data_IF_946895512212
#
_entry.id   IF_946895512212
#
_cell.length_a   1.000
_cell.length_b   1.000
_cell.length_c   1.000
_cell.angle_alpha   90.00
_cell.angle_beta   90.00
_cell.angle_gamma   90.00
#
_symmetry.space_group_name_H-M   'P 1'
#
loop_
_entity.id
_entity.type
_entity.pdbx_description
1 polymer ?
#
# COMPACT_ATOMS: atom_id res chain seq x y z
N UNK A 1 37.45 26.76 -55.26
CA UNK A 1 36.86 28.13 -55.60
C UNK A 1 35.75 29.08 -55.46
N UNK A 2 36.15 30.09 -55.25
CA UNK A 2 35.65 30.72 -54.62
C UNK A 2 34.26 31.67 -55.38
N UNK A 3 33.53 32.38 -54.35
CA UNK A 3 32.22 33.58 -54.41
C UNK A 3 31.67 33.44 -53.64
N UNK A 4 32.14 34.40 -52.82
CA UNK A 4 31.33 35.46 -51.56
C UNK A 4 30.35 36.14 -52.69
N UNK A 5 29.15 37.09 -52.01
CA UNK A 5 29.55 38.43 -52.03
C UNK A 5 27.70 38.83 -51.93
N UNK A 6 27.53 39.55 -51.07
CA UNK A 6 27.21 41.07 -50.38
C UNK A 6 25.46 41.22 -50.31
N UNK A 7 25.05 41.71 -49.14
CA UNK A 7 25.04 42.89 -48.06
C UNK A 7 24.05 43.94 -49.47
N UNK A 8 23.29 44.46 -48.31
CA UNK A 8 22.70 46.28 -48.71
C UNK A 8 21.34 46.13 -47.57
N UNK A 9 21.79 46.60 -46.62
CA UNK A 9 21.02 47.47 -45.54
C UNK A 9 20.23 48.30 -45.87
N UNK A 10 19.04 48.32 -45.81
CA UNK A 10 18.38 49.83 -45.56
C UNK A 10 17.14 50.00 -44.20
N UNK A 11 18.10 50.64 -43.08
CA UNK A 11 17.65 51.47 -42.07
C UNK A 11 16.09 52.31 -42.91
N UNK A 12 14.89 52.79 -41.92
CA UNK A 12 13.89 53.87 -41.49
C UNK A 12 13.07 53.22 -40.88
N UNK A 13 12.51 53.25 -39.87
CA UNK A 13 12.21 54.57 -39.35
C UNK A 13 11.40 54.44 -37.94
N UNK A 14 11.25 54.71 -36.58
CA UNK A 14 10.30 55.24 -35.42
C UNK A 14 8.88 55.08 -35.91
N UNK A 15 8.04 54.47 -34.95
CA UNK A 15 7.02 54.61 -35.02
C UNK A 15 6.27 54.59 -33.66
N UNK A 16 6.37 55.08 -32.47
CA UNK A 16 5.73 54.59 -31.33
C UNK A 16 4.27 54.35 -31.18
N UNK A 17 3.83 53.18 -30.70
CA UNK A 17 2.52 53.26 -30.91
C UNK A 17 2.48 52.22 -29.16
N UNK A 18 1.71 52.79 -27.99
CA UNK A 18 1.58 52.36 -27.02
C UNK A 18 0.48 51.99 -27.24
N UNK A 19 0.60 49.98 -26.65
CA UNK A 19 -0.46 49.09 -26.55
C UNK A 19 -1.25 49.78 -24.93
N UNK A 20 -2.37 49.81 -25.05
CA UNK A 20 -3.14 49.87 -23.09
C UNK A 20 -2.39 48.40 -22.86
N UNK A 21 -2.49 48.40 -21.74
CA UNK A 21 -2.24 47.36 -20.96
C UNK A 21 -3.69 46.87 -19.72
N UNK A 22 -3.34 45.64 -20.74
CA UNK A 22 -4.50 44.32 -20.19
C UNK A 22 -4.37 44.33 -18.55
N UNK A 23 -5.54 44.81 -18.25
CA UNK A 23 -5.96 44.11 -16.69
C UNK A 23 -5.88 43.13 -16.84
N UNK A 24 -5.56 42.39 -16.22
CA UNK A 24 -5.38 41.13 -14.94
C UNK A 24 -6.29 40.66 -14.79
N UNK A 25 -7.70 40.25 -14.96
CA UNK A 25 -8.97 40.38 -13.81
C UNK A 25 -8.58 39.26 -12.82
N UNK A 26 -8.51 39.16 -11.85
CA UNK A 26 -8.39 38.01 -10.99
C UNK A 26 -9.19 36.51 -11.44
N UNK A 27 -8.54 35.80 -11.89
CA UNK A 27 -8.36 34.80 -11.92
C UNK A 27 -9.66 33.77 -10.80
N UNK A 28 -10.97 33.73 -10.95
CA UNK A 28 -11.62 32.92 -9.68
C UNK A 28 -11.27 32.36 -9.03
N UNK A 29 -10.72 32.19 -8.00
CA UNK A 29 -10.38 31.18 -7.08
C UNK A 29 -12.07 30.12 -6.88
N UNK A 30 -12.54 29.42 -8.03
CA UNK A 30 -13.90 28.21 -8.03
C UNK A 30 -13.29 27.62 -8.38
N UNK A 31 -12.67 26.68 -7.91
CA UNK A 31 -11.95 25.57 -8.26
C UNK A 31 -11.05 24.44 -7.66
N UNK A 32 -12.06 24.73 -6.14
CA UNK A 32 -11.54 23.61 -4.79
C UNK A 32 -12.58 22.87 -3.96
N UNK A 33 -13.65 23.49 -4.36
CA UNK A 33 -15.76 22.99 -3.81
C UNK A 33 -15.97 21.16 -4.33
N UNK A 34 -14.56 20.41 -4.79
CA UNK A 34 -14.85 19.04 -5.21
C UNK A 34 -14.26 17.98 -4.99
N UNK A 35 -13.06 18.52 -3.84
CA UNK A 35 -12.32 17.29 -3.04
C UNK A 35 -13.23 16.81 -2.00
N UNK A 36 -13.39 15.38 -2.45
CA UNK A 36 -14.29 14.17 -2.05
C UNK A 36 -13.51 14.59 -0.38
N UNK A 37 -14.52 14.86 0.41
CA UNK A 37 -14.16 14.63 1.76
C UNK A 37 -13.17 13.18 2.36
N UNK A 38 -14.00 12.24 1.44
CA UNK A 38 -13.15 11.18 2.37
C UNK A 38 -12.87 10.54 1.24
N UNK A 39 -11.38 10.28 0.60
CA UNK A 39 -10.45 9.54 0.04
C UNK A 39 -9.83 8.30 0.61
N UNK A 40 -9.70 7.02 -0.47
CA UNK A 40 -9.01 6.45 0.24
C UNK A 40 -7.49 6.23 0.56
N UNK A 41 -6.69 7.19 0.19
CA UNK A 41 -5.39 6.99 0.26
C UNK A 41 -5.29 8.52 1.59
N UNK A 42 -4.25 8.04 2.58
CA UNK A 42 -4.28 8.97 3.69
C UNK A 42 -3.67 10.63 3.36
N UNK A 43 -3.90 11.36 4.04
CA UNK A 43 -3.74 13.02 3.46
C UNK A 43 -2.44 12.92 4.43
N UNK A 44 -2.38 12.53 5.37
CA UNK A 44 -1.31 12.85 6.44
C UNK A 44 -0.60 12.15 7.28
N UNK A 45 0.49 12.33 7.91
CA UNK A 45 1.44 11.72 8.83
C UNK A 45 0.63 10.96 9.95
N UNK A 46 -0.09 12.03 10.13
CA UNK A 46 -1.00 11.51 11.41
C UNK A 46 -1.87 11.02 11.68
N UNK A 47 -2.80 10.76 10.23
CA UNK A 47 -3.55 10.17 9.84
C UNK A 47 -3.44 8.51 9.61
N UNK A 48 -2.19 8.38 9.32
CA UNK A 48 -1.37 7.31 9.30
C UNK A 48 -0.88 6.90 10.39
N UNK A 49 -0.75 7.29 11.61
CA UNK A 49 -0.23 6.63 12.71
C UNK A 49 -1.75 6.35 13.36
N UNK A 50 -2.60 6.73 13.58
CA UNK A 50 -4.01 6.91 13.69
C UNK A 50 -4.80 5.13 13.40
N UNK A 51 -4.68 5.10 11.73
CA UNK A 51 -4.66 3.76 11.07
C UNK A 51 -3.92 3.11 11.33
N UNK A 52 -2.92 2.88 11.74
CA UNK A 52 -1.94 2.14 12.50
C UNK A 52 -2.24 1.64 13.58
N UNK A 53 -2.79 2.58 14.68
CA UNK A 53 -3.25 2.44 16.00
C UNK A 53 -4.59 1.38 15.99
N UNK A 54 -5.72 1.83 15.48
CA UNK A 54 -6.38 1.00 14.54
C UNK A 54 -6.60 -0.47 14.28
N UNK A 55 -5.62 -0.91 13.10
CA UNK A 55 -5.52 -2.13 12.82
C UNK A 55 -5.39 -3.40 13.90
N UNK A 56 -6.35 -4.35 14.04
CA UNK A 56 -6.05 -5.67 14.42
C UNK A 56 -4.73 -5.94 14.49
N UNK A 57 -3.97 -6.66 15.83
CA UNK A 57 -2.95 -7.10 15.49
C UNK A 57 -2.80 -8.78 15.71
N UNK A 58 -3.87 -9.49 16.22
CA UNK A 58 -4.00 -10.58 16.08
C UNK A 58 -5.08 -11.29 14.97
N UNK A 59 -5.54 -12.91 14.74
CA UNK A 59 -6.13 -13.36 13.59
C UNK A 59 -7.83 -12.87 14.62
N UNK A 60 -7.58 -13.29 16.07
CA UNK A 60 -8.89 -13.08 16.84
C UNK A 60 -9.28 -11.49 16.72
N UNK A 61 -8.84 -10.48 16.71
CA UNK A 61 -9.27 -9.97 16.09
C UNK A 61 -9.95 -8.81 14.99
N UNK A 62 -9.40 -10.13 14.08
CA UNK A 62 -9.96 -9.84 12.65
C UNK A 62 -11.00 -10.14 12.56
N UNK A 63 -12.07 -8.39 11.95
CA UNK A 63 -13.15 -8.89 11.83
C UNK A 63 -13.43 -9.11 9.92
N UNK A 64 -14.01 -9.62 9.49
CA UNK A 64 -14.62 -10.20 8.09
C UNK A 64 -13.58 -11.24 7.47
N UNK A 65 -14.02 -11.41 6.34
CA UNK A 65 -12.78 -12.33 5.28
C UNK A 65 -12.84 -13.80 6.04
N UNK A 66 -13.65 -14.06 6.20
CA UNK A 66 -13.97 -15.96 7.11
C UNK A 66 -13.39 -16.90 6.54
N UNK A 67 -13.17 -16.69 5.04
CA UNK A 67 -12.22 -18.37 4.56
C UNK A 67 -11.06 -17.78 4.32
N UNK A 68 -10.85 -16.36 4.64
CA UNK A 68 -9.04 -16.13 4.35
C UNK A 68 -8.61 -16.29 6.10
N UNK A 69 -9.50 -15.94 6.71
CA UNK A 69 -8.93 -16.25 7.97
C UNK A 69 -8.62 -17.48 8.73
N UNK A 70 -9.61 -18.56 8.37
CA UNK A 70 -9.77 -19.68 8.12
C UNK A 70 -8.71 -20.40 7.63
N UNK A 71 -8.54 -20.12 6.71
CA UNK A 71 -7.20 -20.92 5.92
C UNK A 71 -5.90 -20.48 6.42
N UNK A 72 -5.67 -19.07 7.13
CA UNK A 72 -4.73 -18.66 7.55
C UNK A 72 -3.90 -19.39 8.72
N UNK A 73 -5.42 -19.21 9.44
CA UNK A 73 -5.61 -20.02 10.89
C UNK A 73 -4.67 -21.75 10.73
N UNK A 74 -5.44 -21.90 10.26
CA UNK A 74 -4.88 -23.71 9.84
C UNK A 74 -3.07 -23.58 9.03
N UNK A 75 -3.28 -22.99 8.15
CA UNK A 75 -1.18 -22.65 7.31
C UNK A 75 -0.31 -22.17 8.81
N UNK A 76 -0.78 -21.41 9.12
CA UNK A 76 0.20 -20.13 10.45
C UNK A 76 0.11 -21.56 11.25
N UNK A 77 -0.68 -22.38 11.95
CA UNK A 77 -0.75 -23.59 12.88
C UNK A 77 0.29 -24.49 12.46
N UNK A 78 0.36 -24.75 11.41
CA UNK A 78 0.57 -25.88 10.77
C UNK A 78 2.25 -25.46 10.88
N UNK A 79 2.52 -24.33 10.19
CA UNK A 79 3.77 -23.70 10.17
C UNK A 79 4.84 -23.26 11.50
N UNK A 80 3.88 -22.75 11.97
CA UNK A 80 4.69 -22.85 13.88
C UNK A 80 4.74 -24.39 14.33
N UNK A 81 4.07 -25.38 14.39
CA UNK A 81 3.83 -26.74 14.73
C UNK A 81 5.26 -27.30 14.15
N UNK A 82 5.99 -27.16 13.19
CA UNK A 82 6.92 -27.65 12.29
C UNK A 82 8.25 -27.04 12.23
N UNK A 83 7.88 -25.74 12.86
CA UNK A 83 9.05 -24.49 12.77
C UNK A 83 9.45 -24.31 11.28
N UNK A 84 8.85 -24.31 10.56
CA UNK A 84 9.17 -23.56 9.14
C UNK A 84 8.62 -22.58 9.21
N UNK A 85 8.99 -22.13 7.93
CA UNK A 85 8.48 -20.50 7.50
C UNK A 85 7.14 -21.15 6.48
N UNK A 86 6.21 -19.95 6.70
CA UNK A 86 4.78 -19.96 6.12
C UNK A 86 5.29 -20.02 4.44
N UNK A 87 4.47 -20.68 3.50
CA UNK A 87 4.30 -20.88 1.92
C UNK A 87 3.91 -19.46 1.72
N UNK A 88 4.46 -18.82 0.97
CA UNK A 88 4.47 -17.38 0.21
C UNK A 88 3.00 -17.27 -0.43
N UNK A 89 2.36 -16.35 0.07
CA UNK A 89 0.96 -15.78 0.47
C UNK A 89 0.84 -14.26 -0.34
N UNK A 90 -0.34 -14.38 -1.35
CA UNK A 90 -0.18 -13.26 -2.39
C UNK A 90 -2.06 -13.32 -1.82
N UNK A 91 -1.92 -12.22 -1.18
CA UNK A 91 -3.37 -11.08 -0.62
C UNK A 91 -3.49 -10.19 -2.09
N UNK A 92 -4.55 -9.93 -2.56
CA UNK A 92 -5.13 -9.78 -3.91
C UNK A 92 -6.95 -9.27 -3.33
N UNK A 93 -6.80 -7.61 -4.48
CA UNK A 93 -8.61 -7.13 -3.79
C UNK A 93 -8.02 -5.69 -4.23
N UNK A 94 -9.71 -5.01 -3.91
CA UNK A 94 -9.29 -3.70 -4.08
C UNK A 94 -8.72 -2.88 -3.16
N UNK A 95 -8.35 -1.68 -3.05
CA UNK A 95 -7.59 -0.82 -1.47
C UNK A 95 -8.18 -0.94 -0.27
N UNK A 96 -7.94 -0.63 0.46
CA UNK A 96 -8.61 -0.43 2.05
C UNK A 96 -9.21 -1.79 2.61
N UNK A 97 -9.23 -2.79 1.94
CA UNK A 97 -9.78 -4.32 2.24
C UNK A 97 -8.90 -4.84 3.62
N UNK A 98 -7.28 -4.27 4.13
CA UNK A 98 -6.98 -4.74 5.25
C UNK A 98 -5.79 -5.57 4.90
N UNK A 99 -4.89 -5.46 3.45
CA UNK A 99 -4.39 -6.52 2.67
C UNK A 99 -2.33 -6.19 4.19
N UNK A 100 -2.56 -4.76 3.98
CA UNK A 100 -1.53 -4.39 5.14
C UNK A 100 -1.98 -5.11 6.03
N UNK A 101 -3.07 -5.10 6.82
CA UNK A 101 -3.26 -5.45 8.37
C UNK A 101 -3.09 -6.90 8.35
N UNK A 102 -3.10 -7.60 7.53
CA UNK A 102 -2.85 -9.13 7.46
C UNK A 102 -1.50 -9.25 6.98
N UNK A 103 -0.45 -8.76 6.75
CA UNK A 103 1.01 -9.38 6.71
C UNK A 103 1.44 -8.54 7.49
N UNK A 104 1.17 -7.86 8.71
CA UNK A 104 1.10 -7.73 10.09
C UNK A 104 0.79 -8.53 11.38
N UNK A 105 -0.42 -9.19 10.79
CA UNK A 105 -1.24 -10.38 11.51
C UNK A 105 -0.59 -11.69 11.28
N UNK A 106 -0.10 -11.58 10.31
CA UNK A 106 0.88 -13.09 9.91
C UNK A 106 2.31 -13.22 10.43
N UNK A 107 3.05 -11.93 10.64
CA UNK A 107 4.22 -11.93 11.27
C UNK A 107 4.09 -11.87 12.91
N UNK A 108 2.71 -11.16 13.40
CA UNK A 108 2.86 -11.73 14.63
C UNK A 108 2.22 -12.77 15.05
N UNK A 109 1.31 -13.55 14.48
CA UNK A 109 0.82 -14.59 15.00
C UNK A 109 2.09 -15.65 14.33
N UNK A 110 2.79 -15.86 13.54
CA UNK A 110 4.03 -16.52 13.38
C UNK A 110 4.89 -15.77 14.80
N UNK A 111 5.25 -14.86 15.36
CA UNK A 111 6.04 -14.48 16.24
C UNK A 111 7.66 -14.19 16.15
N UNK A 112 7.68 -13.50 14.82
CA UNK A 112 8.88 -13.26 13.77
C UNK A 112 8.60 -11.93 12.87
N UNK A 113 9.86 -11.10 12.79
CA UNK A 113 9.72 -9.87 11.86
C UNK A 113 9.05 -9.74 10.79
N UNK A 114 8.88 -8.47 10.95
CA UNK A 114 7.99 -7.78 9.46
C UNK A 114 8.86 -7.05 8.93
N UNK A 115 9.55 -7.38 7.73
CA UNK A 115 10.03 -6.01 6.86
C UNK A 115 9.07 -5.68 5.89
N UNK A 116 8.81 -5.01 5.58
CA UNK A 116 8.06 -3.78 5.28
C UNK A 116 8.69 -3.08 3.48
N UNK A 117 8.34 -3.31 2.81
CA UNK A 117 8.45 -2.65 1.21
C UNK A 117 7.32 -2.33 0.41
N UNK A 118 7.65 -1.77 -0.79
CA UNK A 118 6.51 -1.77 -1.91
C UNK A 118 6.93 -1.86 -2.97
N UNK A 119 6.94 -2.67 -4.43
CA UNK A 119 7.36 -2.44 -5.83
C UNK A 119 7.59 -1.09 -6.22
N UNK A 120 7.14 -0.20 -6.10
CA UNK A 120 7.67 1.09 -6.73
C UNK A 120 9.30 1.56 -5.48
N UNK A 121 9.17 1.08 -4.75
CA UNK A 121 10.63 1.50 -3.82
C UNK A 121 11.56 0.55 -4.56
N UNK A 122 11.40 -0.41 -4.75
CA UNK A 122 12.52 -1.67 -5.53
C UNK A 122 12.86 -1.39 -6.87
N UNK A 123 13.91 -0.49 -7.23
CA UNK A 123 14.03 -0.14 -8.16
C UNK A 123 15.24 -0.69 -8.73
N UNK A 124 15.88 -1.27 -8.00
CA UNK A 124 17.13 -1.81 -8.63
C UNK A 124 17.27 -3.42 -8.16
N UNK A 125 17.99 -4.40 -8.69
CA UNK A 125 18.39 -5.79 -7.64
C UNK A 125 18.86 -5.67 -6.38
N UNK A 126 19.67 -5.30 -6.47
CA UNK A 126 20.30 -4.63 -4.85
C UNK A 126 19.64 -3.93 -3.77
N UNK A 127 18.49 -3.47 -4.08
CA UNK A 127 17.70 -3.11 -3.29
C UNK A 127 17.32 -4.05 -2.86
N UNK A 128 16.04 -4.85 -3.41
CA UNK A 128 15.93 -6.45 -2.98
C UNK A 128 17.04 -7.44 -2.33
N UNK A 129 17.79 -7.61 -2.76
CA UNK A 129 19.24 -8.38 -2.79
C UNK A 129 19.46 -7.91 -0.96
N UNK A 130 19.74 -6.38 -0.95
CA UNK A 130 20.24 -6.10 0.60
C UNK A 130 18.84 -5.82 1.49
N UNK A 131 17.61 -6.14 1.33
CA UNK A 131 16.52 -6.46 1.79
C UNK A 131 16.61 -7.69 2.29
N UNK A 132 16.87 -9.03 1.39
CA UNK A 132 16.69 -10.36 1.78
C UNK A 132 17.69 -10.77 2.13
N UNK A 133 19.72 -10.58 2.15
CA UNK A 133 20.65 -10.59 2.96
C UNK A 133 20.06 -10.45 4.57
N UNK A 134 19.55 -9.63 4.94
CA UNK A 134 18.73 -8.72 5.85
C UNK A 134 17.70 -9.43 6.97
N UNK A 135 16.86 -10.75 6.43
CA UNK A 135 16.05 -11.32 7.14
C UNK A 135 16.36 -12.09 7.88
N UNK A 136 16.14 -12.47 8.71
CA UNK A 136 16.15 -13.84 9.83
C UNK A 136 15.59 -14.72 9.81
N UNK A 137 15.70 -15.82 10.05
CA UNK A 137 15.04 -16.83 9.57
C UNK A 137 13.67 -17.27 10.29
N UNK A 138 12.67 -17.22 9.15
CA UNK A 138 11.46 -17.38 9.18
C UNK A 138 10.74 -16.40 9.17
N UNK A 139 11.57 -14.93 9.12
CA UNK A 139 11.21 -13.62 8.70
C UNK A 139 10.12 -13.45 7.74
N UNK A 140 9.01 -12.35 8.08
CA UNK A 140 7.93 -11.81 7.21
C UNK A 140 8.45 -10.75 6.15
N UNK A 141 8.22 -10.68 4.61
CA UNK A 141 8.83 -9.90 4.02
C UNK A 141 7.67 -9.36 3.31
N UNK A 142 6.87 -8.26 3.38
CA UNK A 142 5.61 -7.83 2.76
C UNK A 142 6.22 -6.76 1.85
N UNK A 143 5.80 -6.88 0.43
CA UNK A 143 5.67 -5.81 -0.29
C UNK A 143 4.22 -5.87 -1.07
N UNK A 144 4.41 -4.17 -1.42
CA UNK A 144 3.13 -3.70 -1.42
C UNK A 144 2.98 -3.86 -2.65
N UNK A 145 1.84 -3.44 -3.81
CA UNK A 145 1.64 -3.72 -4.92
C UNK A 145 2.75 -4.11 -5.94
N UNK A 146 2.93 -4.96 -5.81
CA UNK A 146 4.16 -6.47 -5.98
C UNK A 146 3.97 -6.22 -7.58
N UNK A 147 2.71 -6.09 -8.16
CA UNK A 147 3.12 -5.91 -9.69
C UNK A 147 3.53 -4.87 -10.19
N UNK A 148 4.16 -4.23 -9.48
CA UNK A 148 5.00 -2.74 -10.04
C UNK A 148 6.14 -3.25 -9.85
N UNK A 149 7.18 -4.48 -9.45
CA UNK A 149 8.16 -4.82 -9.76
C UNK A 149 8.85 -4.71 -11.27
N UNK A 150 10.05 -4.25 -11.54
CA UNK A 150 10.22 -4.09 -12.63
C UNK A 150 10.96 -5.87 -12.92
N UNK A 151 11.08 -6.01 -14.37
CA UNK A 151 11.39 -7.34 -14.65
C UNK A 151 12.24 -7.94 -14.29
N UNK A 152 13.51 -6.71 -14.04
CA UNK A 152 15.10 -6.96 -13.64
C UNK A 152 15.02 -7.98 -11.89
N UNK A 153 14.12 -7.41 -11.01
CA UNK A 153 13.73 -7.27 -9.30
C UNK A 153 13.59 -8.28 -9.25
N UNK A 154 11.99 -8.66 -10.12
CA UNK A 154 11.37 -9.71 -10.33
C UNK A 154 12.27 -11.52 -10.52
N UNK A 155 13.13 -11.36 -11.60
CA UNK A 155 14.15 -12.11 -11.51
C UNK A 155 15.31 -12.45 -10.83
N UNK A 156 15.41 -12.10 -9.92
CA UNK A 156 15.84 -12.17 -8.68
C UNK A 156 15.22 -12.90 -7.69
N UNK A 157 13.63 -12.30 -7.47
CA UNK A 157 12.62 -12.87 -6.34
C UNK A 157 12.36 -14.07 -6.98
N UNK A 158 12.64 -14.84 -7.79
CA UNK A 158 12.16 -15.94 -8.46
C UNK A 158 13.07 -17.20 -7.54
N UNK A 159 14.28 -17.58 -7.67
CA UNK A 159 14.98 -18.25 -6.87
C UNK A 159 15.40 -17.78 -5.50
N UNK A 160 15.55 -16.77 -5.18
CA UNK A 160 14.74 -16.40 -3.36
C UNK A 160 13.68 -17.18 -2.90
N UNK A 161 12.46 -17.13 -3.81
CA UNK A 161 11.59 -17.57 -3.22
C UNK A 161 11.50 -19.51 -3.52
N UNK A 162 11.98 -20.00 -4.78
CA UNK A 162 12.21 -21.00 -4.61
C UNK A 162 13.03 -22.23 -3.95
N UNK A 163 14.68 -21.56 -4.18
CA UNK A 163 16.09 -21.94 -3.36
C UNK A 163 16.05 -21.46 -2.12
N UNK A 164 16.15 -20.36 -1.97
CA UNK A 164 16.32 -19.82 -0.76
C UNK A 164 18.28 -19.02 -1.08
N UNK A 165 17.97 -18.65 -2.00
CA UNK A 165 19.05 -18.30 -2.87
C UNK A 165 19.22 -16.67 -4.05
N UNK A 166 19.75 -15.91 -3.97
CA UNK A 166 19.87 -14.95 -4.70
C UNK A 166 21.25 -15.11 -5.81
N UNK A 167 21.42 -14.62 -6.73
CA UNK A 167 22.75 -14.24 -7.78
C UNK A 167 23.17 -12.82 -7.60
N UNK A 168 24.28 -12.68 -7.22
CA UNK A 168 24.42 -11.04 -7.04
C UNK A 168 25.71 -10.65 -8.25
N UNK A 169 25.79 -9.99 -8.79
CA UNK A 169 27.04 -9.20 -9.94
C UNK A 169 27.78 -8.72 -8.95
N UNK A 170 28.89 -8.80 -9.00
CA UNK A 170 30.13 -8.26 -8.44
C UNK A 170 30.79 -7.77 -9.28
N UNK A 171 31.58 -6.55 -9.07
CA UNK A 171 32.52 -5.76 -10.25
C UNK A 171 31.51 -5.53 -11.93
N UNK A 172 32.54 -4.70 -12.93
CA UNK A 172 32.19 -4.05 -13.56
C UNK A 172 32.63 -4.47 -15.06
N UNK A 173 31.78 -4.57 -16.23
CA UNK A 173 32.80 -5.19 -17.67
C UNK A 173 33.23 -7.19 -17.53
N UNK A 174 33.73 -7.73 -18.50
CA UNK A 174 34.06 -8.68 -18.57
C UNK A 174 34.83 -9.29 -17.46
N UNK A 175 35.01 -8.46 -16.11
CA UNK A 175 35.21 -9.38 -14.74
C UNK A 175 34.37 -9.11 -14.03
N UNK A 176 33.33 -8.91 -14.56
CA UNK A 176 31.88 -9.20 -13.22
C UNK A 176 31.89 -10.65 -13.05
N UNK A 177 31.25 -11.17 -11.76
CA UNK A 177 31.61 -12.41 -11.57
C UNK A 177 30.12 -12.25 -10.79
N UNK A 178 29.47 -13.36 -10.87
CA UNK A 178 28.21 -14.06 -10.55
C UNK A 178 28.68 -14.83 -9.16
N UNK A 179 28.19 -13.95 -7.64
CA UNK A 179 28.11 -14.96 -6.69
C UNK A 179 27.11 -15.66 -6.21
N UNK A 180 26.88 -16.29 -5.72
CA UNK A 180 25.16 -17.09 -5.27
C UNK A 180 25.56 -16.86 -3.63
N UNK A 181 24.29 -16.38 -2.88
CA UNK A 181 24.17 -16.12 -1.72
C UNK A 181 23.05 -17.06 -1.16
N UNK A 182 22.70 -17.65 0.10
CA UNK A 182 22.07 -18.76 0.44
C UNK A 182 21.73 -17.34 1.59
N UNK A 183 20.13 -17.57 1.41
CA UNK A 183 19.41 -16.61 2.43
C UNK A 183 18.93 -18.00 3.49
N UNK A 184 18.03 -16.94 4.76
CA UNK A 184 17.80 -17.47 5.49
C UNK A 184 15.92 -17.55 5.20
N UNK A 185 15.11 -19.20 5.18
CA UNK A 185 14.39 -19.38 5.08
C UNK A 185 13.30 -18.12 5.72
N UNK A 186 12.40 -17.48 4.54
CA UNK A 186 11.62 -16.58 4.72
C UNK A 186 10.46 -16.79 4.24
N UNK A 187 9.34 -16.17 4.75
CA UNK A 187 8.00 -16.31 3.73
C UNK A 187 7.61 -14.43 3.31
N UNK A 188 7.43 -14.41 2.01
CA UNK A 188 6.97 -13.51 1.39
C UNK A 188 5.57 -13.44 1.02
N UNK A 189 5.30 -12.08 1.37
CA UNK A 189 3.79 -11.99 1.74
C UNK A 189 3.36 -10.70 0.78
N UNK A 190 3.18 -11.35 -0.48
CA UNK A 190 2.99 -10.26 -1.35
C UNK A 190 1.59 -9.46 -1.42
N UNK A 191 1.28 -8.46 -1.85
CA UNK A 191 0.26 -7.46 -2.12
C UNK A 191 -0.14 -6.60 -3.46
N UNK A 192 -1.57 -7.42 -3.85
CA UNK A 192 -1.95 -5.99 -5.20
C UNK A 192 -3.36 -5.69 -5.53
N UNK A 193 -3.22 -4.61 -5.90
CA UNK A 193 -4.83 -3.99 -6.51
C UNK A 193 -4.97 -4.91 -7.67
N UNK A 194 -4.39 -5.37 -8.37
CA UNK A 194 -4.34 -5.86 -10.00
C UNK A 194 -3.58 -7.35 -10.23
N UNK A 195 -4.48 -8.63 -9.53
CA UNK A 195 -3.70 -9.78 -9.62
C UNK A 195 -3.31 -10.11 -11.07
N UNK A 196 -4.62 -9.71 -11.82
CA UNK A 196 -3.98 -9.80 -13.20
C UNK A 196 -2.79 -9.30 -14.35
N UNK A 197 -2.26 -8.51 -13.25
CA UNK A 197 -0.87 -7.94 -13.87
C UNK A 197 0.30 -8.48 -13.60
N UNK A 198 0.25 -9.44 -12.87
CA UNK A 198 1.49 -10.54 -12.15
C UNK A 198 1.78 -11.42 -13.30
N UNK A 199 2.86 -11.94 -13.26
CA UNK A 199 3.41 -12.44 -13.90
C UNK A 199 3.11 -13.97 -13.83
N UNK A 200 2.65 -14.68 -14.65
CA UNK A 200 2.98 -15.86 -14.12
C UNK A 200 3.66 -16.82 -13.57
N UNK A 201 5.12 -17.12 -13.98
CA UNK A 201 6.26 -17.38 -13.05
C UNK A 201 6.47 -16.57 -12.07
N UNK A 202 5.85 -15.36 -11.14
CA UNK A 202 5.49 -14.90 -9.68
C UNK A 202 4.53 -15.54 -9.52
N UNK A 203 3.21 -15.32 -10.18
CA UNK A 203 2.07 -16.10 -9.32
C UNK A 203 2.15 -17.59 -8.78
N UNK A 204 2.57 -18.81 -9.51
CA UNK A 204 2.59 -19.52 -9.52
C UNK A 204 3.38 -20.36 -8.64
N UNK A 205 4.78 -19.32 -7.86
CA UNK A 205 5.12 -19.61 -6.51
C UNK A 205 4.46 -18.97 -5.18
N UNK A 206 3.46 -18.36 -4.99
CA UNK A 206 2.43 -18.27 -4.02
C UNK A 206 1.80 -19.91 -3.74
N UNK A 207 2.12 -20.52 -2.57
CA UNK A 207 1.41 -21.49 -1.94
C UNK A 207 -0.11 -21.38 -1.34
N UNK A 208 -0.38 -19.70 -1.00
CA UNK A 208 -1.45 -19.29 -0.75
C UNK A 208 -1.77 -18.01 -1.03
N UNK A 209 -3.25 -17.97 -2.03
CA UNK A 209 -3.07 -17.31 -2.75
C UNK A 209 -4.95 -16.40 -2.53
N UNK A 210 -5.17 -15.31 -1.67
CA UNK A 210 -6.32 -15.17 -0.87
C UNK A 210 -6.59 -13.91 -1.71
N UNK A 211 -7.93 -13.90 -1.69
CA UNK A 211 -9.07 -13.05 -2.54
C UNK A 211 -9.52 -11.90 -1.57
N UNK A 212 -9.32 -10.62 -1.15
CA UNK A 212 -10.16 -9.75 -0.11
C UNK A 212 -10.99 -9.38 -0.72
N UNK A 213 -12.60 -9.47 -0.51
CA UNK A 213 -13.79 -9.24 -0.87
C UNK A 213 -14.26 -7.49 -0.41
N UNK A 214 -15.09 -7.13 -0.91
CA UNK A 214 -15.94 -5.81 0.12
C UNK A 214 -16.92 -6.68 1.21
N UNK A 215 -16.97 -6.10 2.48
CA UNK A 215 -17.05 -5.95 3.79
C UNK A 215 -18.94 -5.91 3.87
N UNK A 216 -19.52 -6.80 4.43
CA UNK A 216 -20.64 -6.59 4.67
C UNK A 216 -20.90 -5.30 5.69
N UNK A 217 -22.17 -4.72 5.45
CA UNK A 217 -22.50 -3.66 6.72
C UNK A 217 -22.14 -3.77 8.12
N UNK A 218 -22.65 -5.02 8.34
CA UNK A 218 -22.84 -5.79 9.99
C UNK A 218 -21.35 -5.73 10.38
N UNK A 219 -19.89 -6.24 9.16
CA UNK A 219 -19.03 -6.70 9.84
C UNK A 219 -18.35 -5.22 9.81
N UNK A 220 -18.68 -4.27 9.05
CA UNK A 220 -18.03 -2.68 8.81
C UNK A 220 -18.99 -2.55 10.42
N UNK A 221 -20.13 -2.57 10.68
CA UNK A 221 -20.31 -1.77 11.81
C UNK A 221 -19.29 -2.46 13.15
N UNK A 222 -19.17 -3.67 13.33
CA UNK A 222 -18.52 -4.37 14.60
C UNK A 222 -17.31 -3.77 14.40
N UNK A 223 -16.50 -3.45 13.16
CA UNK A 223 -14.87 -2.37 13.13
C UNK A 223 -15.23 -1.38 13.28
N UNK A 224 -16.19 -0.55 12.80
CA UNK A 224 -16.68 1.04 13.46
C UNK A 224 -16.85 0.47 15.05
N UNK A 225 -17.42 0.14 15.84
CA UNK A 225 -17.72 -0.04 17.04
C UNK A 225 -16.16 -0.33 17.83
N UNK A 226 -15.16 -1.40 17.26
CA UNK A 226 -13.86 -1.34 17.63
C UNK A 226 -13.29 -0.24 17.86
N UNK A 227 -13.29 0.29 16.28
CA UNK A 227 -12.50 1.46 16.29
C UNK A 227 -13.29 2.75 17.09
N UNK A 228 -14.01 2.93 17.48
CA UNK A 228 -14.58 4.19 18.27
C UNK A 228 -14.54 4.04 19.74
N UNK A 229 -14.42 2.52 20.22
CA UNK A 229 -14.09 2.28 21.51
C UNK A 229 -12.29 2.43 21.82
N UNK A 230 -11.50 2.31 20.60
CA UNK A 230 -10.39 2.62 20.62
C UNK A 230 -9.74 4.22 20.60
N UNK A 231 -10.80 4.78 19.66
CA UNK A 231 -10.58 6.26 20.17
C UNK A 231 -11.14 7.29 21.04
N UNK A 232 -12.18 6.33 22.18
CA UNK A 232 -12.17 6.68 23.07
C UNK A 232 -13.47 7.88 22.73
N UNK A 233 -13.97 7.33 21.17
CA UNK A 233 -15.29 8.13 21.02
C UNK A 233 -17.11 7.48 21.73
N UNK A 234 -17.42 8.28 22.28
CA UNK A 234 -18.54 7.59 22.36
C UNK A 234 -19.81 7.68 21.31
N UNK A 235 -20.25 6.60 20.99
CA UNK A 235 -21.11 6.14 19.87
C UNK A 235 -22.56 5.34 20.37
N UNK A 236 -23.23 5.53 19.66
CA UNK A 236 -24.80 4.41 19.99
C UNK A 236 -24.67 3.60 18.56
N UNK A 237 -25.34 2.72 18.86
CA UNK A 237 -25.53 2.13 17.84
C UNK A 237 -25.58 2.06 16.18
N UNK A 238 -26.58 2.83 16.08
CA UNK A 238 -27.59 3.45 14.69
C UNK A 238 -26.55 4.73 14.14
N UNK A 239 -25.95 5.26 14.95
CA UNK A 239 -24.59 5.93 14.45
C UNK A 239 -23.28 5.11 13.92
N UNK A 240 -22.60 3.77 14.45
CA UNK A 240 -22.02 3.35 13.86
C UNK A 240 -22.48 2.05 12.63
N UNK A 241 -24.14 1.80 12.45
CA UNK A 241 -24.45 0.86 11.39
C UNK A 241 -24.71 2.10 9.99
N UNK A 242 -24.29 3.52 10.55
CA UNK A 242 -25.21 4.65 9.31
C UNK A 242 -23.59 4.73 9.02
N UNK A 243 -22.43 5.05 9.50
CA UNK A 243 -20.56 5.30 9.28
C UNK A 243 -21.09 3.72 8.38
N UNK A 244 -21.26 2.35 8.83
CA UNK A 244 -20.89 1.20 8.44
C UNK A 244 -21.49 1.58 6.53
N UNK A 245 -22.57 1.64 6.64
CA UNK A 245 -23.76 1.60 5.00
C UNK A 245 -23.28 2.89 4.41
N UNK A 246 -22.63 3.80 4.89
CA UNK A 246 -21.62 4.55 4.14
C UNK A 246 -20.44 4.44 3.67
N UNK A 247 -19.37 3.15 4.68
CA UNK A 247 -18.01 2.87 4.11
C UNK A 247 -17.99 2.06 2.78
N UNK A 248 -19.37 1.96 2.04
CA UNK A 248 -19.04 1.44 0.88
C UNK A 248 -18.22 -0.07 0.62
N UNK A 249 -18.24 -0.61 1.78
CA UNK A 249 -17.40 -2.20 2.21
C UNK A 249 -16.10 -2.07 2.49
N UNK A 250 -15.74 -0.91 2.73
CA UNK A 250 -14.13 -0.79 2.94
C UNK A 250 -14.03 -0.29 4.38
N UNK A 251 -13.00 -1.19 5.05
CA UNK A 251 -12.72 -0.91 6.01
C UNK A 251 -11.85 0.57 6.49
N UNK A 252 -11.14 1.01 5.64
CA UNK A 252 -10.42 2.07 5.85
C UNK A 252 -11.36 3.24 5.63
N UNK A 253 -12.28 3.19 4.68
CA UNK A 253 -13.42 4.41 4.24
C UNK A 253 -14.21 4.26 6.13
N UNK A 254 -14.58 3.15 6.24
CA UNK A 254 -15.50 3.16 7.92
C UNK A 254 -14.69 4.35 8.66
N UNK A 255 -12.68 3.90 8.79
CA UNK A 255 -12.49 4.25 10.13
C UNK A 255 -12.06 5.68 10.01
N UNK A 256 -11.59 6.12 8.40
CA UNK A 256 -11.70 7.76 8.13
C UNK A 256 -13.08 8.70 8.28
N UNK A 257 -14.57 7.90 8.08
CA UNK A 257 -15.91 8.31 8.46
C UNK A 257 -16.25 8.76 9.89
N UNK A 258 -15.00 7.56 10.39
CA UNK A 258 -15.90 8.06 11.89
C UNK A 258 -14.57 8.71 12.95
N UNK A 259 -13.83 8.79 12.13
CA UNK A 259 -12.57 10.22 12.28
C UNK A 259 -13.66 11.25 12.19
N UNK A 260 -14.02 11.76 11.13
CA UNK A 260 -14.78 12.95 10.85
C UNK A 260 -16.04 13.03 11.74
N UNK A 261 -16.41 12.64 11.82
CA UNK A 261 -17.80 11.89 12.32
C UNK A 261 -17.42 12.87 14.13
N UNK A 262 -16.46 11.84 14.47
CA UNK A 262 -16.03 12.08 15.75
C UNK A 262 -15.24 13.60 16.00
N UNK A 263 -14.56 14.27 15.01
CA UNK A 263 -14.07 15.33 15.10
C UNK A 263 -15.37 16.66 15.33
N UNK A 264 -16.57 16.43 14.44
CA UNK A 264 -17.99 16.69 14.20
C UNK A 264 -18.44 17.25 15.71
N UNK A 265 -18.88 15.92 16.08
CA UNK A 265 -19.31 15.85 17.35
C UNK A 265 -18.71 16.21 18.61
N UNK A 266 -17.54 16.65 18.61
CA UNK A 266 -16.55 17.08 19.55
C UNK A 266 -16.34 18.90 19.45
N UNK A 267 -16.83 19.25 18.19
CA UNK A 267 -17.00 20.73 17.96
C UNK A 267 -18.05 21.03 17.78
N UNK A 268 -19.24 20.74 17.43
CA UNK A 268 -20.45 21.47 16.91
C UNK A 268 -21.49 19.94 17.74
N UNK A 269 -21.29 19.17 18.24
CA UNK A 269 -22.25 18.36 19.07
C UNK A 269 -21.76 18.17 20.42
N UNK A 270 -22.37 17.50 21.09
CA UNK A 270 -22.30 16.61 22.87
C UNK A 270 -20.70 15.77 22.97
N UNK A 271 -20.09 15.53 21.74
CA UNK A 271 -19.41 14.83 21.71
C UNK A 271 -19.48 13.43 22.10
N UNK A 272 -20.89 12.93 21.57
CA UNK A 272 -21.52 11.37 21.09
C UNK A 272 -21.64 11.69 19.68
N UNK A 273 -21.51 10.51 19.08
CA UNK A 273 -21.95 10.15 17.79
C UNK A 273 -22.88 9.53 17.62
N UNK A 274 -23.89 10.07 17.26
CA UNK A 274 -25.70 9.88 17.00
C UNK A 274 -25.89 9.29 15.85
N UNK A 275 -26.86 8.45 15.15
CA UNK A 275 -27.69 8.83 13.78
C UNK A 275 -27.68 10.12 13.51
#
# INVERSE_FOLDING_TARGET
MSIQTDDFGADFGDGAGKKPSARKSPATAEASAGARMVDASPETPQEEAIERALRPKLLDDYVGQAKVREQLEIFIGAAKMRGEPLDHVLLFGPPGLGKTTLSHIIAAELGVNLRQTSGPVLEKPKDLAALLTNLEKNDVLFIDEIHRLSPVVEEILYPALEDYQIDIMIGEGPAARSIKLDLQPFTLVGATTRAGMLTNPLRDRFGIVSRLEFYTPEELARIVKRSASLLKAPMDAAGGEEIAKRSRGTPRIANRLLRRVRDYADVKGVGHITH
#
